data_IF_766597775894
#
_entry.id   IF_766597775894
#
_cell.length_a   1.000
_cell.length_b   1.000
_cell.length_c   1.000
_cell.angle_alpha   90.00
_cell.angle_beta   90.00
_cell.angle_gamma   90.00
#
_symmetry.space_group_name_H-M   'P 1'
#
loop_
_entity.id
_entity.type
_entity.pdbx_description
1 polymer ?
#
# COMPACT_ATOMS: atom_id res chain seq x y z
N UNK A 1 4.58 8.05 22.36
CA UNK A 1 3.72 7.84 21.37
C UNK A 1 3.79 6.62 20.20
N UNK A 2 3.42 6.30 19.76
CA UNK A 2 3.28 4.93 19.12
C UNK A 2 2.72 5.13 17.72
N UNK A 3 2.48 3.98 16.93
CA UNK A 3 1.52 3.62 16.10
C UNK A 3 -0.05 3.34 16.55
N UNK A 4 -0.78 4.07 15.91
CA UNK A 4 -2.38 3.52 16.61
C UNK A 4 -3.13 2.69 15.94
N UNK A 5 -4.50 2.32 16.08
CA UNK A 5 -4.92 1.55 15.55
C UNK A 5 -5.96 2.13 14.08
N UNK A 6 -5.80 1.31 12.86
CA UNK A 6 -7.02 2.08 12.14
C UNK A 6 -8.19 2.17 12.55
N UNK A 7 -9.00 3.46 12.57
CA UNK A 7 -9.61 4.02 13.24
C UNK A 7 -11.10 4.65 11.96
N UNK A 8 -12.49 3.68 12.04
CA UNK A 8 -13.31 4.48 11.43
C UNK A 8 -13.97 5.93 11.67
N UNK A 9 -14.00 6.90 11.09
CA UNK A 9 -14.80 8.18 11.17
C UNK A 9 -15.49 8.69 10.38
N UNK A 10 -16.55 9.18 10.52
CA UNK A 10 -17.64 10.04 9.69
C UNK A 10 -16.92 11.19 9.25
N UNK A 11 -16.01 11.92 10.07
CA UNK A 11 -15.94 12.91 9.97
C UNK A 11 -14.27 13.86 9.25
N UNK A 12 -14.45 12.84 8.38
CA UNK A 12 -13.11 12.93 7.56
C UNK A 12 -13.20 13.21 6.20
N UNK A 13 -14.48 14.02 6.11
CA UNK A 13 -14.80 14.03 4.03
C UNK A 13 -14.24 12.81 3.52
N UNK A 14 -14.09 12.75 2.10
CA UNK A 14 -14.07 11.50 1.67
C UNK A 14 -13.28 10.25 2.20
N UNK A 15 -12.39 10.31 3.43
CA UNK A 15 -11.75 9.55 3.93
C UNK A 15 -13.09 8.91 5.03
N UNK A 16 -12.87 7.64 4.88
CA UNK A 16 -13.58 6.61 6.29
C UNK A 16 -12.92 6.33 7.38
N UNK A 17 -11.65 6.30 7.70
CA UNK A 17 -10.94 5.60 8.02
C UNK A 17 -9.43 6.78 8.37
N UNK A 18 -8.92 6.75 9.33
CA UNK A 18 -7.85 7.08 9.90
C UNK A 18 -6.94 6.14 10.89
N UNK A 19 -4.92 6.44 10.86
CA UNK A 19 -4.04 5.57 11.83
C UNK A 19 -3.34 6.37 12.30
N UNK A 20 -3.24 7.04 13.12
CA UNK A 20 -2.32 7.89 13.68
C UNK A 20 -1.24 7.27 13.86
N UNK A 21 0.01 7.69 13.46
CA UNK A 21 1.54 7.60 13.78
C UNK A 21 2.34 8.56 14.08
N UNK A 22 2.91 8.54 15.47
CA UNK A 22 3.53 9.40 16.10
C UNK A 22 2.82 10.87 16.08
N UNK A 23 1.57 10.58 15.66
CA UNK A 23 1.39 12.44 16.24
C UNK A 23 0.44 12.55 14.28
N UNK A 24 1.10 12.05 13.30
CA UNK A 24 0.91 12.11 12.11
C UNK A 24 -0.27 11.37 11.81
N UNK A 25 -1.15 12.26 11.10
CA UNK A 25 -2.50 10.84 10.42
C UNK A 25 -2.18 10.59 9.24
N UNK A 26 -2.63 8.96 9.16
CA UNK A 26 -2.60 8.61 7.94
C UNK A 26 -4.33 8.48 7.25
N UNK A 27 -5.21 9.34 6.64
CA UNK A 27 -6.14 9.63 5.92
C UNK A 27 -6.95 9.08 5.04
N UNK A 28 -7.56 7.85 5.37
CA UNK A 28 -7.36 6.63 3.76
C UNK A 28 -8.88 6.61 3.45
N UNK A 29 -8.76 6.58 2.47
CA UNK A 29 -9.86 6.04 1.56
C UNK A 29 -10.65 4.89 1.44
N UNK A 30 -11.89 5.00 1.38
CA UNK A 30 -13.17 3.55 1.70
C UNK A 30 -12.42 2.19 0.73
N UNK A 31 -12.02 2.74 -0.39
CA UNK A 31 -11.30 1.50 -1.53
C UNK A 31 -10.16 0.63 -1.02
N UNK A 32 -9.33 1.31 -0.05
CA UNK A 32 -8.34 0.96 0.51
C UNK A 32 -8.10 -0.43 1.22
N UNK A 33 -7.30 -1.60 1.02
CA UNK A 33 -6.79 -2.15 2.01
C UNK A 33 -6.92 -2.28 3.74
N UNK A 34 -7.80 -2.76 4.43
CA UNK A 34 -7.32 -2.51 5.71
C UNK A 34 -5.35 -3.02 6.69
N UNK A 35 -4.94 -3.42 5.78
CA UNK A 35 -3.46 -4.16 5.73
C UNK A 35 -2.49 -2.84 5.28
N UNK A 36 -2.67 -2.20 3.71
CA UNK A 36 -1.72 -0.94 3.63
C UNK A 36 -1.55 0.42 4.39
N UNK A 37 -2.57 0.56 4.97
CA UNK A 37 -2.18 1.98 6.22
C UNK A 37 -1.44 1.33 6.95
N UNK A 38 -1.42 -0.17 7.70
CA UNK A 38 -0.58 -0.46 8.69
C UNK A 38 1.35 -0.59 8.03
N UNK A 39 1.00 -1.01 6.73
CA UNK A 39 2.66 -0.88 5.88
C UNK A 39 3.05 0.27 5.84
N UNK A 40 2.42 1.38 5.67
CA UNK A 40 2.94 2.50 5.54
C UNK A 40 3.28 2.99 6.64
N UNK A 41 1.92 3.04 7.69
CA UNK A 41 3.23 3.39 9.11
C UNK A 41 4.11 3.08 9.57
N UNK A 42 3.99 1.31 9.16
CA UNK A 42 5.99 0.70 9.78
C UNK A 42 6.56 1.78 9.27
N UNK A 43 6.97 1.99 7.76
CA UNK A 43 7.75 2.77 7.26
C UNK A 43 7.99 3.66 7.87
N UNK A 44 7.14 4.58 7.99
CA UNK A 44 7.27 5.93 8.55
C UNK A 44 8.09 5.68 10.42
N UNK A 45 7.28 4.72 10.79
CA UNK A 45 8.34 4.07 11.81
C UNK A 45 9.72 3.79 11.93
N UNK A 46 9.98 3.25 10.60
CA UNK A 46 11.36 2.87 10.20
C UNK A 46 12.27 4.35 10.16
N UNK A 47 11.91 5.46 9.48
CA UNK A 47 12.46 6.72 8.84
C UNK A 47 12.31 7.46 10.58
N UNK A 48 11.43 7.21 11.58
CA UNK A 48 11.23 8.24 12.68
C UNK A 48 11.77 7.56 13.80
N UNK A 49 12.42 6.42 13.79
CA UNK A 49 12.74 5.89 14.87
C UNK A 49 13.94 4.83 14.76
N UNK A 50 14.13 4.16 14.07
CA UNK A 50 15.57 3.33 13.81
C UNK A 50 16.58 4.39 13.75
N UNK A 51 17.88 3.82 14.14
CA UNK A 51 19.03 4.45 14.54
C UNK A 51 19.33 5.33 15.38
N UNK A 52 20.51 4.47 15.77
CA UNK A 52 21.35 4.96 17.48
C UNK A 52 22.93 6.90 16.76
N UNK A 53 22.06 6.92 15.82
CA UNK A 53 22.64 8.66 15.40
C UNK A 53 22.58 9.56 15.58
N UNK A 54 20.59 8.93 15.65
CA UNK A 54 19.36 10.08 15.93
C UNK A 54 19.13 11.49 16.90
N UNK A 55 19.47 12.52 17.36
CA UNK A 55 19.48 13.51 17.98
C UNK A 55 18.10 13.14 18.84
N UNK A 56 17.79 13.23 19.59
CA UNK A 56 16.42 12.87 20.72
C UNK A 56 15.59 14.17 20.91
N UNK A 57 16.74 15.30 21.10
CA UNK A 57 15.68 16.25 21.13
C UNK A 57 15.34 17.00 20.18
N UNK A 58 15.82 16.79 18.93
CA UNK A 58 15.39 17.42 17.53
C UNK A 58 14.98 16.36 17.67
N UNK A 59 14.61 15.17 17.06
CA UNK A 59 13.46 14.11 16.58
C UNK A 59 12.06 14.49 17.77
N UNK A 60 12.17 14.79 18.82
CA UNK A 60 11.20 15.08 19.96
C UNK A 60 10.67 16.56 19.36
N UNK A 61 11.36 17.38 18.75
CA UNK A 61 10.90 18.77 18.55
C UNK A 61 9.99 18.35 16.56
N UNK A 62 10.58 17.84 16.21
CA UNK A 62 9.94 17.08 14.85
C UNK A 62 8.73 16.59 14.98
N UNK A 63 8.47 15.78 16.58
CA UNK A 63 7.20 15.27 16.65
C UNK A 63 6.02 15.74 17.08
N UNK A 64 6.83 16.88 17.72
CA UNK A 64 5.74 17.94 18.18
C UNK A 64 5.91 19.21 17.09
N UNK A 65 6.06 19.14 16.18
CA UNK A 65 6.08 20.05 14.54
C UNK A 65 5.11 19.34 14.17
N UNK A 66 5.09 18.01 14.03
CA UNK A 66 3.92 17.05 13.32
C UNK A 66 3.04 16.76 14.05
N UNK A 67 2.86 16.83 14.89
CA UNK A 67 1.63 17.02 15.95
C UNK A 67 0.48 18.50 16.02
N UNK A 68 1.24 19.79 16.63
CA UNK A 68 0.84 20.94 16.60
C UNK A 68 0.15 21.54 15.08
N UNK A 69 0.84 21.08 13.98
CA UNK A 69 0.90 21.31 12.34
C UNK A 69 -0.05 20.68 12.17
N UNK A 70 -0.90 19.27 12.85
CA UNK A 70 -1.74 18.65 12.31
C UNK A 70 -1.44 18.01 10.88
N UNK A 71 -0.31 17.67 10.80
CA UNK A 71 0.38 17.44 9.67
C UNK A 71 -0.17 15.65 9.52
N UNK A 72 -0.46 15.33 8.20
CA UNK A 72 -1.15 14.43 7.98
C UNK A 72 -0.31 14.03 6.59
N UNK A 73 -1.24 12.36 5.63
CA UNK A 73 -0.67 11.29 4.45
C UNK A 73 -1.88 11.25 4.71
N UNK A 74 -2.45 11.38 2.66
CA UNK A 74 -3.86 10.64 1.97
C UNK A 74 -3.28 9.51 1.44
N UNK A 75 -3.91 8.74 1.84
CA UNK A 75 -4.06 6.86 1.65
C UNK A 75 -4.98 6.67 0.62
N UNK A 76 -4.67 6.63 -0.66
CA UNK A 76 -5.53 6.33 -1.57
C UNK A 76 -5.26 4.54 -2.43
N UNK A 77 -6.46 4.56 -3.30
CA UNK A 77 -5.99 2.93 -3.67
C UNK A 77 -5.50 2.74 -5.33
N UNK A 78 -5.67 3.62 -6.08
CA UNK A 78 -5.12 3.80 -7.40
C UNK A 78 -4.62 5.45 -7.38
N UNK A 79 -3.85 6.01 -8.48
CA UNK A 79 -3.90 7.03 -8.86
C UNK A 79 -4.77 7.74 -9.76
N UNK A 80 -4.71 9.00 -10.16
CA UNK A 80 -6.03 9.78 -10.61
C UNK A 80 -6.92 9.48 -11.41
N UNK A 81 -6.26 8.11 -12.77
CA UNK A 81 -6.93 7.68 -13.26
C UNK A 81 -7.99 6.70 -13.26
N UNK A 82 -7.46 6.22 -12.50
CA UNK A 82 -9.13 5.20 -11.44
C UNK A 82 -9.72 5.65 -10.93
N UNK A 83 -9.73 6.82 -10.55
CA UNK A 83 -10.63 7.84 -9.52
C UNK A 83 -11.67 8.79 -10.72
N UNK A 84 -10.72 8.62 -11.69
CA UNK A 84 -11.68 9.20 -13.03
C UNK A 84 -12.92 8.30 -13.82
N UNK A 85 -12.05 7.09 -13.62
CA UNK A 85 -12.94 5.82 -14.53
C UNK A 85 -14.25 5.65 -13.33
N UNK A 86 -13.88 6.26 -12.27
CA UNK A 86 -15.09 5.87 -11.09
C UNK A 86 -16.24 7.03 -11.15
N UNK A 87 -15.83 8.21 -11.78
CA UNK A 87 -16.60 9.13 -11.57
C UNK A 87 -16.15 9.84 -9.96
N UNK A 88 -15.15 9.81 -9.84
CA UNK A 88 -14.79 10.12 -8.35
C UNK A 88 -13.76 11.18 -8.52
N UNK A 89 -13.06 11.54 -9.19
CA UNK A 89 -12.20 12.42 -9.59
C UNK A 89 -12.09 13.72 -9.27
N UNK A 90 -11.68 13.93 -8.01
CA UNK A 90 -11.99 15.37 -7.64
C UNK A 90 -12.50 15.10 -5.79
N UNK A 91 -13.05 13.84 -5.62
CA UNK A 91 -13.84 13.89 -4.53
C UNK A 91 -12.79 13.86 -3.03
N UNK A 92 -11.57 13.20 -3.59
CA UNK A 92 -10.50 12.65 -2.79
C UNK A 92 -9.49 14.22 -2.40
N UNK A 93 -9.71 15.22 -3.04
CA UNK A 93 -9.28 16.58 -2.74
C UNK A 93 -10.10 17.36 -1.77
N UNK A 94 -11.55 16.80 -1.61
CA UNK A 94 -12.26 17.45 -0.94
C UNK A 94 -12.57 17.91 0.40
N UNK A 95 -11.15 17.53 1.27
CA UNK A 95 -11.33 17.52 2.65
C UNK A 95 -10.98 18.84 2.73
N UNK A 96 -11.74 19.49 3.63
CA UNK A 96 -11.88 20.84 4.52
C UNK A 96 -11.24 20.69 5.99
N UNK A 97 -11.35 19.78 6.53
CA UNK A 97 -10.65 19.24 7.59
C UNK A 97 -9.50 20.12 8.68
N UNK A 98 -9.10 19.98 9.33
CA UNK A 98 -8.09 20.92 10.04
C UNK A 98 -6.14 20.47 9.52
N UNK A 99 -6.13 18.61 9.19
CA UNK A 99 -5.17 18.45 8.42
C UNK A 99 -4.52 18.71 7.69
N UNK A 100 -3.28 18.95 8.04
CA UNK A 100 -2.48 19.46 6.68
C UNK A 100 -1.80 17.94 5.81
N UNK A 101 -2.44 18.29 3.95
CA UNK A 101 -1.93 17.26 3.63
C UNK A 101 -1.64 17.69 2.26
N UNK A 102 -0.60 16.78 1.56
CA UNK A 102 0.09 17.51 0.47
C UNK A 102 0.13 16.47 -0.88
N UNK A 103 0.11 14.98 -0.72
CA UNK A 103 0.37 14.53 -1.10
C UNK A 103 -0.50 13.00 -1.26
N UNK A 104 -0.39 11.68 -2.17
CA UNK A 104 -0.99 10.79 -1.66
C UNK A 104 0.25 9.57 -1.91
N UNK A 105 -0.49 8.31 -1.28
CA UNK A 105 0.19 6.92 -1.29
C UNK A 105 -0.62 6.22 -1.83
N UNK A 106 -0.18 5.87 -2.72
CA UNK A 106 -1.65 4.91 -3.53
C UNK A 106 -1.12 2.92 -3.13
N UNK A 107 -2.13 2.66 -3.21
CA UNK A 107 -1.95 1.38 -2.77
C UNK A 107 -1.69 0.46 -3.48
N UNK A 108 -2.37 0.54 -5.24
CA UNK A 108 -1.93 0.26 -6.25
C UNK A 108 -0.68 0.59 -7.05
N UNK A 109 -0.29 -0.04 -6.95
CA UNK A 109 1.58 0.32 -7.87
C UNK A 109 1.13 -0.08 -9.24
N UNK A 110 1.78 0.70 -10.55
CA UNK A 110 2.03 -0.26 -11.73
C UNK A 110 3.77 0.26 -12.16
N UNK A 111 4.64 -0.75 -12.42
CA UNK A 111 4.82 -1.67 -11.88
C UNK A 111 4.77 -1.79 -10.59
N UNK A 112 4.04 -3.03 -9.66
CA UNK A 112 3.65 -3.14 -8.15
C UNK A 112 5.12 -3.30 -7.61
N UNK A 113 6.53 -2.83 -7.85
CA UNK A 113 7.74 -2.99 -7.25
C UNK A 113 8.05 -1.56 -7.14
N UNK A 114 7.25 -0.73 -7.37
CA UNK A 114 7.38 0.86 -7.46
C UNK A 114 6.78 1.18 -5.99
N UNK A 115 6.19 0.07 -5.29
CA UNK A 115 5.61 0.64 -4.21
C UNK A 115 6.34 0.89 -3.28
N UNK A 116 7.34 0.35 -3.02
CA UNK A 116 8.42 0.74 -1.69
C UNK A 116 8.72 2.32 -1.96
N UNK A 117 9.16 2.70 -3.61
CA UNK A 117 9.88 3.81 -4.05
C UNK A 117 8.46 4.66 -3.53
N UNK A 118 7.28 4.63 -4.05
CA UNK A 118 6.58 5.37 -4.26
C UNK A 118 5.89 6.04 -2.15
N UNK A 119 6.14 5.01 -1.91
CA UNK A 119 5.77 4.99 -0.36
C UNK A 119 6.98 6.05 0.17
N UNK A 120 8.34 6.14 -0.22
CA UNK A 120 9.34 6.43 0.44
C UNK A 120 9.19 8.24 0.31
N UNK A 121 8.66 8.04 -0.83
CA UNK A 121 8.81 9.49 -2.35
C UNK A 121 8.04 10.36 -0.99
N UNK A 122 6.75 9.87 -1.23
CA UNK A 122 5.14 10.98 -0.78
C UNK A 122 5.45 10.60 1.01
N UNK A 123 6.32 10.09 1.83
CA UNK A 123 6.37 10.20 3.23
C UNK A 123 7.75 10.99 3.35
N UNK A 124 8.50 11.39 2.59
CA UNK A 124 9.62 12.23 2.43
C UNK A 124 8.88 13.38 2.64
N UNK A 125 8.22 13.75 0.86
CA UNK A 125 7.79 15.08 0.75
C UNK A 125 6.96 15.38 1.74
N UNK A 126 5.78 14.75 2.66
CA UNK A 126 4.75 15.40 3.47
C UNK A 126 5.69 15.85 4.88
N UNK A 127 6.97 14.90 5.15
CA UNK A 127 8.14 15.23 6.12
C UNK A 127 8.43 16.79 5.88
N UNK A 128 9.24 16.49 4.94
CA UNK A 128 10.17 18.13 4.65
C UNK A 128 9.09 19.40 4.12
N UNK A 129 7.73 18.80 3.43
CA UNK A 129 6.77 20.41 3.06
C UNK A 129 6.42 20.85 4.62
N UNK A 130 5.73 19.55 5.64
CA UNK A 130 4.72 20.19 6.30
C UNK A 130 5.70 20.02 7.55
N UNK A 131 6.65 19.24 8.31
CA UNK A 131 7.43 19.28 9.25
C UNK A 131 8.93 20.04 8.92
N UNK A 132 9.69 19.71 8.69
CA UNK A 132 10.47 20.20 8.17
C UNK A 132 11.00 21.82 7.91
N UNK A 133 9.83 22.04 7.36
CA UNK A 133 9.68 23.61 7.07
C UNK A 133 9.23 24.69 8.36
N UNK A 134 8.41 24.04 9.54
CA UNK A 134 8.42 24.63 10.78
C UNK A 134 9.38 23.92 11.52
N UNK A 135 9.68 22.88 11.57
CA UNK A 135 11.32 23.18 12.43
C UNK A 135 12.71 23.64 11.99
N UNK A 136 12.34 23.79 10.84
CA UNK A 136 13.75 24.75 10.13
C UNK A 136 13.31 26.07 9.37
N UNK A 137 12.70 27.05 10.26
CA UNK A 137 12.35 27.94 9.31
C UNK A 137 13.36 28.74 8.50
N UNK A 138 14.24 28.79 8.46
CA UNK A 138 15.68 29.62 8.11
C UNK A 138 15.77 28.66 6.99
N UNK A 139 16.14 27.56 7.70
CA UNK A 139 17.14 26.61 6.31
C UNK A 139 15.98 25.78 5.71
N UNK A 140 14.92 25.64 5.70
CA UNK A 140 13.65 25.30 4.97
C UNK A 140 12.63 25.94 4.49
N UNK A 141 13.29 27.46 4.37
CA UNK A 141 11.90 28.48 3.56
C UNK A 141 11.97 28.04 2.07
N UNK A 142 10.92 27.34 1.59
CA UNK A 142 10.55 27.23 0.43
C UNK A 142 10.72 28.54 -0.22
N UNK A 143 10.00 29.95 0.41
CA UNK A 143 9.70 30.84 -0.36
C UNK A 143 10.57 31.79 -0.07
N UNK A 144 11.86 31.71 0.33
CA UNK A 144 13.09 31.98 0.25
C UNK A 144 14.11 31.54 -0.40
N UNK A 145 14.55 32.55 -1.42
CA UNK A 145 15.55 31.85 -2.38
C UNK A 145 17.37 31.80 -1.78
N UNK A 146 17.24 32.79 -0.86
CA UNK A 146 18.05 32.86 0.28
C UNK A 146 18.23 31.50 1.12
N UNK A 147 17.09 30.91 1.73
CA UNK A 147 17.24 29.83 2.39
C UNK A 147 18.16 28.33 2.20
N UNK A 148 19.02 27.66 3.10
CA UNK A 148 19.88 26.67 2.71
C UNK A 148 19.41 25.39 1.72
N UNK A 149 18.15 25.62 1.44
CA UNK A 149 17.81 24.11 0.67
C UNK A 149 17.35 25.10 -0.63
N UNK A 150 16.98 26.30 -0.88
CA UNK A 150 17.40 27.04 -2.05
C UNK A 150 18.57 26.87 -3.09
N UNK A 151 19.41 27.72 -2.06
CA UNK A 151 21.08 27.29 -2.01
C UNK A 151 21.50 26.13 -2.83
N UNK A 152 21.35 25.08 -2.38
CA UNK A 152 22.06 23.95 -2.21
C UNK A 152 21.03 23.26 -3.64
N UNK A 153 19.32 23.52 -3.92
CA UNK A 153 19.32 23.45 -5.27
C UNK A 153 19.71 23.87 -6.38
N UNK A 154 20.21 25.07 -6.25
CA UNK A 154 20.78 25.93 -7.23
C UNK A 154 21.93 25.32 -7.19
N UNK A 155 22.85 25.14 -6.20
CA UNK A 155 24.63 23.88 -6.73
C UNK A 155 23.55 22.99 -7.06
N UNK A 156 22.83 22.33 -7.37
CA UNK A 156 22.42 20.82 -7.60
C UNK A 156 22.01 21.41 -9.79
N UNK A 157 21.23 22.09 -9.88
CA UNK A 157 21.08 22.60 -11.02
C UNK A 157 21.80 22.99 -12.15
N UNK A 158 22.41 24.23 -11.49
CA UNK A 158 23.94 24.58 -11.87
C UNK A 158 25.27 23.62 -12.46
N UNK A 159 25.25 22.42 -11.57
CA UNK A 159 26.31 21.48 -11.63
C UNK A 159 25.33 20.06 -12.41
N UNK A 160 24.50 20.75 -12.95
CA UNK A 160 23.58 20.12 -13.58
C UNK A 160 23.51 18.42 -13.22
N UNK A 161 23.45 18.59 -11.96
CA UNK A 161 22.77 16.74 -11.43
C UNK A 161 21.35 17.04 -11.07
N UNK A 162 20.68 18.17 -10.95
CA UNK A 162 19.18 18.08 -11.29
C UNK A 162 18.64 19.00 -12.00
N UNK A 163 18.08 18.16 -12.70
CA UNK A 163 17.81 18.80 -13.78
C UNK A 163 15.97 19.09 -14.12
N UNK A 164 15.75 20.40 -14.23
CA UNK A 164 13.99 20.49 -14.25
C UNK A 164 13.91 20.99 -15.24
N UNK A 165 14.65 21.20 -16.59
CA UNK A 165 13.67 21.55 -18.08
C UNK A 165 13.14 20.69 -18.46
N UNK A 166 11.76 20.67 -18.98
CA UNK A 166 10.58 19.92 -19.73
C UNK A 166 9.92 18.87 -18.21
N UNK A 167 10.18 19.17 -17.13
CA UNK A 167 9.36 18.59 -15.99
C UNK A 167 8.52 19.92 -15.57
N UNK A 168 7.51 19.22 -15.21
CA UNK A 168 6.19 20.12 -14.49
C UNK A 168 6.06 21.39 -15.61
N UNK A 169 5.95 21.33 -16.59
CA UNK A 169 5.98 22.42 -17.60
C UNK A 169 4.58 23.09 -17.67
N UNK A 170 3.67 22.59 -17.23
CA UNK A 170 2.19 23.41 -16.38
C UNK A 170 2.41 24.31 -14.95
N UNK A 171 3.37 24.00 -14.70
CA UNK A 171 3.81 25.24 -13.24
C UNK A 171 4.70 26.06 -13.70
N UNK A 172 4.46 27.64 -12.59
CA UNK A 172 5.33 28.69 -12.94
C UNK A 172 4.80 29.22 -11.83
N UNK A 173 6.15 29.97 -11.45
CA UNK A 173 6.31 30.50 -10.79
C UNK A 173 6.76 30.39 -8.67
N UNK A 174 6.38 30.72 -7.93
CA UNK A 174 6.13 29.90 -6.73
C UNK A 174 5.76 28.37 -6.84
N UNK A 175 4.93 28.62 -7.36
CA UNK A 175 4.45 26.96 -7.62
C UNK A 175 5.46 25.68 -8.47
N UNK A 176 5.73 26.00 -9.19
CA UNK A 176 6.92 25.40 -9.73
C UNK A 176 8.14 25.26 -8.28
N UNK A 177 8.66 26.37 -8.01
CA UNK A 177 9.37 26.49 -7.01
C UNK A 177 9.56 25.32 -5.78
N UNK A 178 7.94 25.41 -5.75
CA UNK A 178 7.98 24.59 -4.29
C UNK A 178 7.35 23.22 -4.67
N UNK A 179 7.33 22.32 -5.83
CA UNK A 179 7.55 21.21 -6.27
C UNK A 179 9.11 20.85 -6.28
N UNK A 180 9.64 21.70 -7.43
CA UNK A 180 10.96 21.57 -7.37
C UNK A 180 12.43 21.12 -6.42
N UNK A 181 11.50 21.90 -5.27
CA UNK A 181 12.41 22.02 -3.86
C UNK A 181 11.80 20.51 -2.96
N UNK A 182 10.16 20.55 -2.83
CA UNK A 182 9.92 19.17 -2.25
C UNK A 182 10.51 17.52 -3.26
N UNK A 183 10.50 17.86 -4.66
CA UNK A 183 11.61 16.62 -5.48
C UNK A 183 12.77 16.76 -4.89
N UNK A 184 13.67 17.94 -4.78
CA UNK A 184 14.81 17.82 -4.24
C UNK A 184 15.41 17.43 -3.30
N UNK A 185 14.22 17.87 -2.59
CA UNK A 185 14.39 17.28 -0.80
C UNK A 185 14.25 15.79 -1.08
N UNK A 186 13.63 15.57 -1.38
CA UNK A 186 13.38 13.34 -1.72
C UNK A 186 14.96 13.32 -2.38
N UNK A 187 14.92 13.35 -3.35
CA UNK A 187 16.15 12.93 -4.49
C UNK A 187 17.45 12.80 -3.64
N UNK A 188 18.11 14.01 -3.00
CA UNK A 188 19.15 14.46 -1.96
C UNK A 188 19.20 13.13 -0.72
N UNK A 189 17.77 13.22 0.02
CA UNK A 189 17.88 12.21 1.26
C UNK A 189 17.86 10.89 0.90
N UNK A 190 17.06 10.50 -0.28
CA UNK A 190 17.00 9.06 -0.62
C UNK A 190 18.71 8.78 -1.19
N UNK A 191 19.59 9.46 -2.13
CA UNK A 191 20.61 9.56 -2.00
C UNK A 191 21.96 9.35 -1.60
N UNK A 192 21.69 10.32 -0.43
CA UNK A 192 22.67 10.11 0.95
C UNK A 192 22.44 8.92 2.03
N UNK A 193 21.07 8.35 1.56
CA UNK A 193 20.83 6.90 2.39
C UNK A 193 21.08 5.75 1.14
N UNK A 194 21.87 6.03 -0.06
CA UNK A 194 22.09 4.87 -0.73
C UNK A 194 20.75 3.98 -1.47
N UNK A 195 19.74 4.45 -1.36
CA UNK A 195 18.70 4.24 -1.89
C UNK A 195 18.14 4.06 -3.79
N UNK A 196 18.88 4.77 -4.25
CA UNK A 196 18.98 5.36 -5.68
C UNK A 196 18.76 4.06 -6.33
N UNK A 197 19.55 3.04 -6.14
CA UNK A 197 20.04 1.68 -7.42
C UNK A 197 18.79 0.90 -7.03
N UNK A 198 18.15 0.90 -5.79
CA UNK A 198 17.76 -0.30 -4.93
C UNK A 198 15.99 -0.03 -5.42
N UNK A 199 15.96 1.68 -5.67
CA UNK A 199 14.28 1.67 -5.61
C UNK A 199 14.09 2.65 -6.37
N UNK A 200 15.15 3.26 -7.31
CA UNK A 200 14.99 4.40 -8.69
C UNK A 200 15.42 4.14 -9.27
N UNK A 201 16.45 2.88 -10.23
CA UNK A 201 17.04 3.05 -10.94
C UNK A 201 16.71 3.74 -12.27
N UNK A 202 15.93 3.48 -12.67
CA UNK A 202 15.37 4.63 -14.00
C UNK A 202 14.71 5.84 -14.03
N UNK A 203 14.87 6.81 -12.78
CA UNK A 203 14.34 7.81 -12.45
C UNK A 203 15.33 8.76 -13.07
N UNK A 204 16.11 8.32 -14.15
CA UNK A 204 17.13 9.45 -14.37
C UNK A 204 17.31 10.29 -15.07
N UNK A 205 16.03 11.11 -15.96
CA UNK A 205 16.27 12.60 -16.54
C UNK A 205 16.35 13.55 -15.52
N UNK A 206 15.58 12.95 -14.51
CA UNK A 206 15.77 14.16 -12.89
C UNK A 206 17.01 14.19 -12.04
N UNK A 207 17.09 13.67 -12.10
CA UNK A 207 18.57 13.46 -10.75
C UNK A 207 19.34 12.07 -11.21
N UNK A 208 20.44 12.61 -11.14
CA UNK A 208 21.98 11.58 -11.68
C UNK A 208 22.81 11.42 -10.69
N UNK A 209 22.54 11.68 -9.12
CA UNK A 209 23.56 11.04 -8.36
C UNK A 209 22.99 9.83 -7.68
N UNK A 210 23.86 8.84 -7.34
CA UNK A 210 23.36 7.32 -6.92
C UNK A 210 23.61 6.91 -5.70
N UNK A 211 24.66 7.83 -4.95
CA UNK A 211 25.12 7.35 -3.92
C UNK A 211 25.68 8.57 -2.75
N UNK A 212 25.65 8.25 -1.57
CA UNK A 212 25.75 9.61 -0.48
C UNK A 212 27.87 9.62 -0.93
N UNK A 213 27.97 8.61 -1.74
CA UNK A 213 29.66 9.36 -1.42
C UNK A 213 29.58 10.43 -2.78
N UNK A 214 29.18 9.73 -3.85
CA UNK A 214 28.77 11.08 -4.89
C UNK A 214 28.21 12.33 -4.39
N UNK A 215 26.91 12.48 -3.74
CA UNK A 215 26.52 13.36 -3.11
C UNK A 215 27.22 14.30 -2.41
N UNK A 216 28.45 13.91 -1.85
CA UNK A 216 29.21 14.39 -0.88
C UNK A 216 30.19 15.25 -1.72
N UNK A 217 30.73 14.46 -2.91
CA UNK A 217 32.13 14.68 -3.36
C UNK A 217 31.51 15.68 -4.84
N UNK A 218 30.16 15.77 -5.38
CA UNK A 218 29.49 16.26 -6.08
C UNK A 218 28.74 18.46 -5.46
N UNK A 219 28.11 17.48 -4.83
CA UNK A 219 27.48 18.84 -4.13
C UNK A 219 26.95 18.76 -2.70
N UNK A 220 28.83 19.26 -2.21
CA UNK A 220 28.99 19.45 -1.09
C UNK A 220 28.35 20.58 0.28
N UNK A 221 27.45 21.48 -0.88
CA UNK A 221 26.45 22.27 -0.05
C UNK A 221 25.14 21.33 0.16
N UNK A 222 24.21 20.71 -0.19
CA UNK A 222 23.48 19.86 -0.49
C UNK A 222 24.09 18.72 0.62
N UNK A 223 24.92 18.16 0.88
CA UNK A 223 25.74 17.06 1.90
C UNK A 223 25.62 17.95 3.05
N UNK A 224 26.44 18.99 3.06
CA UNK A 224 26.09 19.65 4.51
C UNK A 224 24.95 19.62 5.20
N UNK A 225 23.88 20.47 4.19
CA UNK A 225 22.39 20.48 4.73
C UNK A 225 21.35 19.26 4.88
N UNK A 226 21.97 17.72 4.13
CA UNK A 226 21.77 16.62 4.68
C UNK A 226 22.35 16.29 6.09
N UNK A 227 23.38 16.37 6.55
CA UNK A 227 24.32 16.47 7.66
C UNK A 227 23.47 17.32 8.79
N UNK A 228 23.28 18.30 8.32
CA UNK A 228 22.97 19.66 9.52
C UNK A 228 21.28 19.05 9.77
N UNK A 229 20.46 18.90 8.87
CA UNK A 229 18.83 18.83 8.88
C UNK A 229 18.52 17.58 9.28
N UNK A 230 18.59 17.04 7.81
CA UNK A 230 18.06 15.23 7.94
C UNK A 230 18.59 14.24 8.58
N UNK A 231 19.85 13.83 8.49
CA UNK A 231 20.48 13.11 9.71
C UNK A 231 20.63 12.59 10.79
N UNK A 232 20.17 13.85 11.40
CA UNK A 232 20.28 14.08 12.68
C UNK A 232 18.99 13.38 13.20
N UNK A 233 17.83 13.53 12.38
CA UNK A 233 16.36 13.21 13.01
C UNK A 233 16.10 12.23 12.46
N UNK A 234 15.99 11.83 10.60
CA UNK A 234 15.73 11.04 10.06
C UNK A 234 16.70 9.67 10.22
N UNK A 235 16.24 8.55 9.71
CA UNK A 235 16.87 7.12 9.94
C UNK A 235 16.37 6.95 8.57
N UNK A 236 18.05 6.33 8.00
CA UNK A 236 17.44 5.49 6.47
C UNK A 236 17.17 3.88 6.85
N UNK A 237 15.91 3.34 6.40
CA UNK A 237 15.00 2.79 7.05
C UNK A 237 16.10 1.22 6.38
N UNK A 238 16.17 0.40 7.29
CA UNK A 238 16.44 -1.00 6.98
C UNK A 238 15.84 -1.71 5.44
N UNK A 239 16.60 -1.97 4.20
CA UNK A 239 16.29 -2.54 3.25
C UNK A 239 15.66 -3.66 3.46
N UNK A 240 16.22 -4.73 4.36
CA UNK A 240 15.39 -5.98 4.68
C UNK A 240 14.15 -6.15 5.12
N UNK A 241 13.93 -5.03 6.09
CA UNK A 241 12.77 -4.75 6.86
C UNK A 241 11.81 -3.90 5.62
N UNK A 242 12.09 -3.12 4.80
CA UNK A 242 11.44 -2.36 4.10
C UNK A 242 10.78 -3.52 3.25
N UNK A 243 11.69 -4.52 2.50
CA UNK A 243 11.46 -5.60 1.40
C UNK A 243 10.18 -6.22 2.58
N UNK A 244 10.64 -6.74 3.45
CA UNK A 244 9.21 -7.49 4.27
C UNK A 244 8.18 -7.11 4.92
N UNK A 245 8.21 -5.96 4.98
CA UNK A 245 6.84 -5.45 5.03
C UNK A 245 6.23 -4.94 3.89
N UNK A 246 6.79 -4.84 2.93
CA UNK A 246 6.10 -4.62 1.51
C UNK A 246 5.68 -5.85 0.86
N UNK A 247 6.44 -6.20 0.21
CA UNK A 247 6.78 -7.70 0.17
C UNK A 247 7.00 -8.87 0.87
N UNK A 248 5.66 -9.31 1.40
CA UNK A 248 5.67 -10.41 2.05
C UNK A 248 5.94 -11.90 1.40
N UNK A 249 7.74 -12.00 1.22
CA UNK A 249 7.79 -12.87 -0.08
C UNK A 249 8.44 -13.89 0.51
N UNK A 250 7.85 -15.52 1.04
CA UNK A 250 7.90 -16.86 1.24
C UNK A 250 9.39 -16.82 0.42
N UNK A 251 10.01 -16.60 0.76
CA UNK A 251 11.76 -17.49 0.10
C UNK A 251 11.92 -18.78 0.70
N UNK A 252 11.11 -19.58 -0.35
CA UNK A 252 11.83 -21.13 -0.40
C UNK A 252 13.35 -21.37 -1.08
N UNK A 253 13.90 -21.11 -0.72
CA UNK A 253 15.63 -21.10 -1.77
C UNK A 253 15.85 -22.88 -1.29
N UNK A 254 15.61 -23.78 -2.36
CA UNK A 254 16.30 -25.01 -2.22
C UNK A 254 17.88 -24.68 -2.22
N UNK A 255 18.62 -25.54 -1.30
CA UNK A 255 20.14 -25.36 -1.37
C UNK A 255 20.62 -26.69 -0.70
N UNK A 256 21.02 -27.64 -1.27
CA UNK A 256 21.27 -28.92 -0.72
C UNK A 256 22.95 -28.00 -0.15
N UNK A 257 23.60 -28.67 0.87
CA UNK A 257 24.73 -28.99 1.00
C UNK A 257 25.44 -28.20 2.49
N UNK A 258 25.18 -29.24 3.53
CA UNK A 258 26.00 -28.99 5.11
C UNK A 258 27.05 -28.47 5.40
N UNK A 259 26.39 -27.60 6.66
CA UNK A 259 27.71 -28.09 7.35
C UNK A 259 26.89 -27.10 8.84
N UNK A 260 27.27 -28.25 9.85
CA UNK A 260 26.74 -28.43 11.25
C UNK A 260 27.51 -27.32 12.12
N UNK A 261 27.44 -26.48 12.57
CA UNK A 261 27.54 -25.98 13.76
C UNK A 261 26.69 -24.44 14.06
N UNK A 262 25.89 -24.14 14.67
CA UNK A 262 25.24 -23.05 15.52
C UNK A 262 23.85 -23.00 15.87
N UNK A 263 23.74 -23.68 16.84
CA UNK A 263 22.14 -23.82 17.66
C UNK A 263 21.91 -22.77 17.86
N UNK A 264 21.40 -21.73 17.79
CA UNK A 264 20.39 -20.91 18.56
C UNK A 264 19.04 -20.43 17.79
N UNK A 265 18.06 -21.28 18.32
CA UNK A 265 16.80 -20.09 17.73
C UNK A 265 16.11 -19.76 17.13
N UNK A 266 16.20 -20.22 15.80
CA UNK A 266 14.85 -19.91 14.93
C UNK A 266 13.36 -20.90 15.32
N UNK A 267 12.60 -20.34 16.42
CA UNK A 267 11.81 -20.52 17.33
C UNK A 267 10.37 -19.49 17.28
N UNK A 268 10.43 -18.98 16.16
CA UNK A 268 9.70 -17.27 16.34
C UNK A 268 8.89 -16.77 14.52
N UNK A 269 9.17 -17.70 14.04
CA UNK A 269 8.39 -16.92 12.68
C UNK A 269 6.91 -18.22 12.42
N UNK A 270 6.29 -18.93 12.91
CA UNK A 270 5.33 -19.06 12.91
C UNK A 270 4.41 -19.59 14.31
N UNK A 271 3.85 -18.89 15.31
CA UNK A 271 3.10 -19.17 16.21
C UNK A 271 2.15 -18.70 16.16
N UNK A 272 1.22 -19.64 15.50
CA UNK A 272 -0.15 -20.10 15.31
C UNK A 272 -0.75 -19.62 17.06
N UNK A 273 -1.41 -18.75 17.04
CA UNK A 273 -2.48 -18.66 18.35
C UNK A 273 -3.53 -19.61 18.45
N UNK A 274 -3.29 -20.16 19.26
CA UNK A 274 -4.78 -21.57 19.32
C UNK A 274 -5.80 -21.15 20.64
N UNK A 275 -7.25 -20.96 19.69
CA UNK A 275 -8.08 -20.25 20.24
C UNK A 275 -8.60 -21.44 21.48
N UNK A 276 -8.97 -20.92 22.22
CA UNK A 276 -9.14 -21.28 23.82
C UNK A 276 -10.80 -21.43 24.16
N UNK A 277 -11.24 -22.09 24.27
CA UNK A 277 -12.65 -22.71 24.28
C UNK A 277 -12.76 -22.55 25.69
N UNK A 278 -13.65 -21.39 26.18
CA UNK A 278 -13.90 -20.80 27.49
C UNK A 278 -15.03 -20.15 27.12
N UNK A 279 -16.29 -20.88 28.18
CA UNK A 279 -17.51 -20.45 28.30
C UNK A 279 -17.38 -18.66 28.81
N UNK A 280 -16.27 -17.98 28.90
CA UNK A 280 -16.56 -16.42 29.20
C UNK A 280 -16.02 -15.97 27.79
N UNK A 281 -16.53 -14.41 27.27
CA UNK A 281 -16.34 -13.55 25.93
C UNK A 281 -15.14 -13.11 26.51
N UNK A 282 -14.13 -13.87 25.33
CA UNK A 282 -12.86 -12.93 25.53
C UNK A 282 -12.25 -12.15 24.26
N UNK A 283 -11.30 -11.73 23.86
CA UNK A 283 -11.01 -10.84 22.71
C UNK A 283 -9.41 -11.50 22.42
N UNK A 284 -9.91 -11.46 21.09
CA UNK A 284 -8.42 -12.81 20.23
C UNK A 284 -7.82 -11.25 19.51
N UNK A 285 -6.53 -11.13 19.35
CA UNK A 285 -6.12 -9.78 18.78
C UNK A 285 -4.98 -9.81 18.22
N UNK A 286 -4.63 -10.49 16.74
CA UNK A 286 -3.39 -10.79 16.18
C UNK A 286 -2.45 -9.91 16.30
N UNK A 287 -0.92 -10.35 16.87
CA UNK A 287 0.06 -9.70 17.00
C UNK A 287 1.33 -9.42 16.05
N UNK A 288 1.61 -8.84 15.52
CA UNK A 288 3.00 -8.83 14.66
C UNK A 288 3.01 -10.08 13.29
N UNK A 289 3.10 -10.62 12.78
CA UNK A 289 2.83 -11.60 11.81
C UNK A 289 2.18 -12.81 11.99
N UNK A 290 1.11 -12.85 12.85
CA UNK A 290 0.04 -13.68 13.28
C UNK A 290 -1.43 -13.59 12.63
N UNK A 291 -1.50 -14.17 11.65
CA UNK A 291 -2.35 -13.87 10.74
C UNK A 291 -3.13 -15.33 10.58
N UNK A 292 -3.23 -16.32 11.48
CA UNK A 292 -3.76 -17.49 11.65
C UNK A 292 -4.21 -17.52 13.14
N UNK A 293 -5.52 -18.24 13.36
CA UNK A 293 -5.78 -18.62 14.62
C UNK A 293 -6.79 -19.91 14.59
N UNK A 294 -5.93 -20.69 15.21
CA UNK A 294 -6.65 -22.21 14.97
C UNK A 294 -7.65 -22.59 15.85
N UNK A 295 -8.57 -22.80 15.26
CA UNK A 295 -9.82 -23.31 16.25
C UNK A 295 -10.03 -24.78 16.13
N UNK A 296 -9.78 -25.58 17.22
CA UNK A 296 -9.65 -27.37 17.41
C UNK A 296 -11.10 -27.35 17.28
N UNK A 297 -11.87 -27.78 16.46
CA UNK A 297 -13.62 -28.06 16.04
C UNK A 297 -13.92 -27.42 14.96
N UNK A 298 -14.74 -28.58 14.12
CA UNK A 298 -15.13 -28.35 13.18
C UNK A 298 -15.68 -26.92 13.04
N UNK A 299 -15.82 -26.43 11.32
CA UNK A 299 -16.43 -25.23 11.23
C UNK A 299 -17.88 -25.18 11.43
N UNK A 300 -18.53 -26.11 11.11
CA UNK A 300 -20.01 -25.95 11.87
C UNK A 300 -20.43 -26.00 12.89
N UNK A 301 -19.68 -25.91 13.91
CA UNK A 301 -19.69 -26.03 15.81
C UNK A 301 -19.75 -24.09 15.87
N UNK A 302 -19.84 -23.70 14.94
CA UNK A 302 -19.48 -22.20 15.17
C UNK A 302 -19.69 -21.47 14.20
N UNK A 303 -20.59 -20.18 15.11
CA UNK A 303 -21.37 -19.19 13.70
C UNK A 303 -20.31 -18.18 14.27
N UNK A 304 -19.54 -17.45 12.55
CA UNK A 304 -18.36 -16.82 12.51
C UNK A 304 -18.86 -15.66 11.94
N UNK A 305 -19.00 -14.68 12.20
CA UNK A 305 -19.75 -12.68 11.56
C UNK A 305 -18.62 -11.80 11.56
N UNK A 306 -18.70 -11.38 10.48
CA UNK A 306 -18.33 -9.97 10.67
C UNK A 306 -19.02 -9.21 11.51
N UNK A 307 -18.21 -7.96 12.37
CA UNK A 307 -19.05 -7.04 13.24
C UNK A 307 -19.02 -5.95 11.83
N UNK A 308 -20.65 -5.22 12.31
CA UNK A 308 -20.98 -4.15 11.25
C UNK A 308 -20.25 -3.09 11.55
N UNK A 309 -19.28 -2.36 10.61
CA UNK A 309 -18.75 -1.45 10.51
C UNK A 309 -17.38 -1.53 11.04
N UNK A 310 -16.82 -2.66 11.18
CA UNK A 310 -15.69 -2.91 12.07
C UNK A 310 -14.84 -3.57 11.16
N UNK A 311 -13.34 -4.23 11.59
CA UNK A 311 -12.49 -4.70 11.22
C UNK A 311 -12.29 -5.82 12.09
N UNK A 312 -13.51 -6.39 12.90
CA UNK A 312 -13.37 -7.16 13.74
C UNK A 312 -14.30 -8.09 13.44
N UNK A 313 -14.46 -9.62 14.18
CA UNK A 313 -15.33 -10.49 13.69
C UNK A 313 -15.94 -11.15 15.14
N UNK A 314 -16.73 -11.71 15.45
CA UNK A 314 -17.51 -12.11 16.33
C UNK A 314 -17.69 -13.83 15.87
N UNK A 315 -17.22 -14.72 16.93
CA UNK A 315 -17.07 -16.07 16.85
C UNK A 315 -17.91 -16.49 18.03
N UNK A 316 -19.11 -17.26 17.96
CA UNK A 316 -19.89 -17.64 18.83
C UNK A 316 -20.34 -19.34 18.60
N UNK A 317 -20.74 -20.14 19.44
CA UNK A 317 -21.30 -21.25 19.27
C UNK A 317 -20.66 -22.11 20.26
N UNK A 318 -20.73 -23.37 20.24
CA UNK A 318 -20.23 -24.71 20.55
C UNK A 318 -20.32 -25.03 22.45
N UNK A 319 -19.28 -24.50 23.30
CA UNK A 319 -19.23 -23.57 24.60
C UNK A 319 -18.85 -22.27 24.99
N UNK A 320 -18.88 -21.63 24.00
CA UNK A 320 -18.04 -20.47 24.21
C UNK A 320 -18.86 -19.45 24.52
N UNK A 321 -18.41 -18.31 24.71
CA UNK A 321 -19.34 -17.53 24.82
C UNK A 321 -19.51 -16.39 23.50
N UNK A 322 -19.56 -15.09 23.54
CA UNK A 322 -19.22 -14.38 22.01
C UNK A 322 -17.92 -13.32 22.07
N UNK A 323 -16.91 -14.43 21.23
CA UNK A 323 -15.57 -13.80 21.15
C UNK A 323 -15.30 -12.77 20.38
N UNK A 324 -14.84 -12.30 20.41
CA UNK A 324 -14.09 -10.84 19.14
C UNK A 324 -12.85 -11.39 18.90
N UNK A 325 -12.68 -11.29 17.38
CA UNK A 325 -11.46 -11.50 16.65
C UNK A 325 -10.79 -10.65 15.99
N UNK A 326 -10.31 -10.07 15.84
CA UNK A 326 -9.47 -9.07 15.40
C UNK A 326 -7.89 -9.12 14.74
N UNK A 327 -7.30 -8.72 13.59
CA UNK A 327 -6.19 -8.81 12.75
C UNK A 327 -5.81 -10.48 11.93
N UNK A 328 -6.66 -11.23 12.45
CA UNK A 328 -6.20 -12.43 11.92
C UNK A 328 -6.92 -12.15 10.08
N UNK A 329 -6.27 -12.79 9.48
CA UNK A 329 -6.70 -13.35 8.16
C UNK A 329 -7.23 -14.74 7.70
N UNK A 330 -6.98 -15.66 8.57
CA UNK A 330 -7.53 -16.98 8.51
C UNK A 330 -7.91 -17.66 10.01
N UNK A 331 -9.21 -18.33 10.53
CA UNK A 331 -9.43 -19.40 11.44
C UNK A 331 -9.11 -20.83 10.75
N UNK A 332 -8.47 -21.25 11.64
CA UNK A 332 -7.95 -22.88 10.99
C UNK A 332 -8.45 -23.63 11.53
N UNK A 333 -10.02 -24.01 11.21
CA UNK A 333 -10.61 -25.16 12.00
C UNK A 333 -10.35 -26.93 11.53
N UNK A 334 -10.26 -27.71 12.11
CA UNK A 334 -9.94 -29.21 11.58
C UNK A 334 -10.75 -29.21 10.36
N UNK A 335 -11.88 -28.69 9.94
CA UNK A 335 -12.76 -29.14 8.35
C UNK A 335 -12.18 -28.55 7.11
N UNK A 336 -11.51 -27.16 7.84
CA UNK A 336 -11.08 -26.07 6.69
C UNK A 336 -10.48 -24.55 7.24
N UNK A 337 -10.63 -23.83 6.22
CA UNK A 337 -10.26 -23.17 6.67
C UNK A 337 -11.19 -21.52 6.03
N UNK A 338 -11.78 -20.62 7.16
CA UNK A 338 -12.27 -19.56 6.71
C UNK A 338 -11.51 -18.68 6.66
N UNK A 339 -11.46 -17.78 5.46
CA UNK A 339 -10.76 -16.63 5.48
C UNK A 339 -11.43 -15.64 5.52
N UNK A 340 -10.80 -14.45 6.74
CA UNK A 340 -11.68 -13.35 6.70
C UNK A 340 -11.37 -12.06 6.18
N UNK A 341 -9.72 -12.15 5.36
CA UNK A 341 -9.08 -11.05 4.74
C UNK A 341 -10.04 -10.89 2.84
N UNK A 342 -11.37 -10.19 3.24
CA UNK A 342 -11.85 -10.65 2.12
C UNK A 342 -12.40 -9.13 1.49
N UNK A 343 -11.91 -7.94 1.68
CA UNK A 343 -11.98 -6.62 1.38
C UNK A 343 -10.81 -6.48 0.20
N UNK A 344 -10.80 -5.03 -0.53
CA UNK A 344 -10.60 -4.77 -1.62
C UNK A 344 -9.18 -4.83 -1.49
N UNK A 345 -8.23 -5.50 -2.38
CA UNK A 345 -6.99 -5.48 -2.06
C UNK A 345 -6.54 -6.69 -1.35
N UNK A 346 -7.20 -7.20 -0.52
CA UNK A 346 -7.21 -8.39 0.57
C UNK A 346 -7.32 -10.06 -0.51
N UNK A 347 -5.94 -10.73 -0.32
CA UNK A 347 -6.01 -12.09 -1.23
C UNK A 347 -7.39 -12.68 -1.17
N UNK A 348 -7.83 -13.21 -0.50
CA UNK A 348 -9.00 -13.99 -0.33
C UNK A 348 -9.98 -13.23 -1.24
N UNK A 349 -9.94 -12.29 -0.96
CA UNK A 349 -11.31 -11.20 -1.64
C UNK A 349 -10.80 -11.12 -3.01
N UNK A 350 -9.42 -10.69 -3.39
CA UNK A 350 -8.85 -10.70 -4.72
C UNK A 350 -9.31 -12.04 -5.60
N UNK A 351 -8.77 -13.31 -5.15
CA UNK A 351 -8.86 -14.40 -5.49
C UNK A 351 -10.52 -14.98 -5.95
N UNK A 352 -11.22 -14.84 -4.87
CA UNK A 352 -12.59 -14.85 -5.07
C UNK A 352 -13.56 -13.87 -6.59
N UNK A 353 -13.20 -12.64 -6.85
CA UNK A 353 -13.68 -11.69 -7.39
C UNK A 353 -12.90 -11.86 -8.99
N UNK A 354 -11.64 -12.57 -9.07
CA UNK A 354 -10.86 -12.29 -9.50
C UNK A 354 -11.41 -13.89 -10.80
N UNK A 355 -12.04 -14.48 -9.84
CA UNK A 355 -12.20 -15.96 -10.49
C UNK A 355 -13.89 -15.44 -11.07
N UNK A 356 -14.57 -15.16 -10.20
CA UNK A 356 -15.73 -14.60 -10.93
C UNK A 356 -15.97 -14.02 -11.87
N UNK A 357 -15.00 -12.87 -11.81
CA UNK A 357 -14.52 -11.82 -12.88
C UNK A 357 -14.42 -12.78 -14.26
N UNK A 358 -13.50 -12.94 -14.31
CA UNK A 358 -12.55 -14.00 -15.34
C UNK A 358 -13.85 -14.86 -15.69
N UNK A 359 -14.60 -16.03 -15.07
CA UNK A 359 -15.39 -17.30 -15.35
C UNK A 359 -17.03 -16.67 -15.54
N UNK A 360 -17.02 -15.45 -15.33
CA UNK A 360 -18.94 -14.85 -15.07
C UNK A 360 -19.94 -15.90 -13.80
N UNK A 361 -19.01 -16.53 -12.82
CA UNK A 361 -19.90 -17.33 -12.34
C UNK A 361 -19.61 -17.61 -10.98
N UNK A 362 -20.36 -18.38 -10.21
CA UNK A 362 -20.04 -18.47 -8.61
C UNK A 362 -18.15 -19.33 -8.62
N UNK A 363 -17.17 -18.66 -7.59
CA UNK A 363 -16.21 -19.64 -7.96
C UNK A 363 -16.06 -21.11 -7.13
N UNK A 364 -15.50 -21.66 -7.91
CA UNK A 364 -15.39 -23.55 -7.34
C UNK A 364 -14.49 -22.64 -6.02
N UNK A 365 -14.61 -23.39 -4.63
CA UNK A 365 -13.30 -23.39 -3.49
C UNK A 365 -12.17 -23.64 -3.32
N UNK A 366 -11.92 -25.00 -4.07
CA UNK A 366 -10.56 -25.44 -4.57
C UNK A 366 -9.93 -24.73 -5.53
N UNK A 367 -10.45 -23.93 -6.37
CA UNK A 367 -9.89 -23.06 -7.48
C UNK A 367 -9.49 -21.58 -6.72
N UNK A 368 -10.29 -20.75 -5.91
CA UNK A 368 -10.16 -19.94 -4.96
C UNK A 368 -8.84 -20.19 -4.00
N UNK A 369 -9.10 -21.27 -3.18
CA UNK A 369 -7.82 -21.76 -2.17
C UNK A 369 -6.24 -21.78 -3.36
N UNK A 370 -6.42 -22.25 -4.22
CA UNK A 370 -5.54 -22.34 -5.50
C UNK A 370 -4.58 -21.39 -5.66
N UNK A 371 -5.96 -19.83 -6.31
CA UNK A 371 -4.74 -19.38 -6.49
C UNK A 371 -4.69 -18.28 -5.40
N UNK A 372 -4.95 -18.25 -4.08
CA UNK A 372 -4.79 -17.65 -3.04
C UNK A 372 -3.49 -18.23 -2.83
N UNK A 373 -2.86 -19.90 -2.19
CA UNK A 373 -1.52 -20.07 -2.70
C UNK A 373 -0.98 -19.28 -3.64
N UNK A 374 -1.24 -19.52 -5.00
CA UNK A 374 -0.69 -18.93 -5.77
C UNK A 374 0.11 -17.39 -5.51
N UNK A 375 -0.77 -16.72 -5.22
CA UNK A 375 -0.48 -15.70 -4.70
C UNK A 375 0.70 -15.01 -2.96
N UNK A 376 0.12 -16.26 -2.04
CA UNK A 376 0.67 -16.35 -0.83
C UNK A 376 1.88 -16.88 -0.62
N UNK A 377 2.16 -17.68 -1.33
CA UNK A 377 3.57 -18.88 -1.66
C UNK A 377 4.23 -19.00 -2.41
N UNK A 378 3.46 -18.97 -3.93
CA UNK A 378 4.29 -18.34 -5.31
C UNK A 378 4.16 -17.15 -5.71
N UNK A 379 4.17 -16.01 -4.94
CA UNK A 379 4.48 -14.92 -5.07
C UNK A 379 3.63 -14.09 -6.66
N UNK A 380 3.02 -14.96 -7.04
CA UNK A 380 2.21 -14.61 -8.06
C UNK A 380 1.00 -13.04 -7.45
N UNK A 381 1.24 -11.99 -9.24
CA UNK A 381 0.57 -10.95 -8.50
C UNK A 381 -0.68 -11.06 -8.92
N UNK A 382 -2.06 -10.46 -8.84
CA UNK A 382 -3.20 -10.58 -9.01
C UNK A 382 -3.38 -10.44 -10.84
N UNK A 383 -2.31 -9.82 -11.45
CA UNK A 383 -2.21 -9.40 -13.03
C UNK A 383 -1.75 -10.93 -13.82
N UNK A 384 -0.53 -11.05 -13.19
CA UNK A 384 -0.42 -12.56 -13.36
C UNK A 384 -1.65 -14.02 -13.49
N UNK A 385 -2.37 -13.93 -12.53
CA UNK A 385 -3.24 -14.63 -12.12
C UNK A 385 -4.52 -14.49 -13.32
N UNK A 386 -4.95 -13.13 -13.48
CA UNK A 386 -5.82 -12.88 -14.68
C UNK A 386 -4.58 -13.37 -15.91
N UNK A 387 -3.26 -13.23 -15.84
CA UNK A 387 -3.16 -13.44 -17.65
C UNK A 387 -2.74 -14.87 -17.33
N UNK A 388 -2.85 -16.02 -15.87
CA UNK A 388 -3.39 -17.46 -16.49
C UNK A 388 -5.00 -18.14 -16.77
N UNK A 389 -5.79 -17.09 -16.12
CA UNK A 389 -7.31 -16.97 -16.29
C UNK A 389 -7.81 -16.51 -18.18
N UNK A 390 -7.10 -16.04 -18.59
CA UNK A 390 -6.92 -15.15 -19.82
C UNK A 390 -6.73 -16.50 -20.77
N UNK A 391 -5.68 -17.25 -20.34
CA UNK A 391 -5.39 -18.33 -21.54
C UNK A 391 -6.00 -19.19 -21.25
N UNK A 392 -6.60 -19.45 -20.35
CA UNK A 392 -7.59 -21.01 -19.93
C UNK A 392 -8.64 -20.80 -20.98
N UNK A 393 -8.81 -22.92 -21.55
CA UNK A 393 -9.97 -23.11 -22.16
C UNK A 393 -11.34 -22.25 -22.11
N UNK A 394 -11.94 -22.06 -20.60
CA UNK A 394 -13.02 -21.88 -19.90
C UNK A 394 -13.20 -19.97 -19.72
N UNK A 395 -12.11 -19.35 -20.22
CA UNK A 395 -12.04 -17.63 -20.35
C UNK A 395 -12.45 -17.46 -21.22
N UNK A 396 -11.31 -18.31 -22.67
CA UNK A 396 -11.64 -18.20 -24.10
C UNK A 396 -13.26 -18.90 -24.66
N UNK A 397 -13.97 -19.67 -23.65
CA UNK A 397 -15.21 -20.09 -23.93
C UNK A 397 -15.79 -18.84 -24.04
N UNK A 398 -15.90 -18.43 -22.54
CA UNK A 398 -16.71 -16.83 -22.24
C UNK A 398 -16.58 -15.80 -22.65
N UNK A 399 -15.01 -15.71 -23.16
CA UNK A 399 -14.82 -14.02 -23.94
C UNK A 399 -14.75 -14.24 -25.40
N UNK A 400 -14.60 -15.54 -25.86
CA UNK A 400 -13.86 -15.67 -27.26
C UNK A 400 -12.27 -15.78 -27.51
N UNK A 401 -11.69 -16.41 -28.42
CA UNK A 401 -10.17 -16.38 -28.69
C UNK A 401 -9.90 -15.16 -29.24
N UNK A 402 -10.43 -14.87 -29.88
CA UNK A 402 -10.23 -13.18 -30.82
C UNK A 402 -10.46 -12.24 -31.06
N UNK A 403 -11.13 -11.66 -29.71
CA UNK A 403 -12.30 -10.80 -29.62
C UNK A 403 -11.16 -9.57 -29.62
N UNK A 404 -11.66 -8.38 -30.69
CA UNK A 404 -10.98 -7.35 -30.41
C UNK A 404 -11.32 -6.75 -29.22
N UNK A 405 -10.89 -5.60 -28.96
CA UNK A 405 -10.52 -4.91 -27.36
C UNK A 405 -12.02 -3.58 -26.93
N UNK A 406 -12.74 -3.75 -28.02
CA UNK A 406 -14.03 -2.92 -28.02
C UNK A 406 -14.88 -4.43 -27.57
N UNK A 407 -14.87 -5.32 -28.36
CA UNK A 407 -15.52 -6.66 -27.65
C UNK A 407 -15.45 -7.07 -26.59
N UNK A 408 -13.58 -6.68 -26.42
CA UNK A 408 -13.58 -7.47 -24.93
C UNK A 408 -13.90 -6.47 -23.57
N UNK A 409 -13.99 -5.38 -24.00
CA UNK A 409 -14.93 -4.05 -22.83
C UNK A 409 -16.12 -4.61 -22.59
N UNK A 410 -16.90 -4.54 -23.95
CA UNK A 410 -18.26 -5.03 -24.17
C UNK A 410 -18.80 -6.17 -22.99
N UNK A 411 -18.00 -7.19 -23.01
CA UNK A 411 -17.84 -8.53 -22.48
C UNK A 411 -17.59 -8.45 -21.19
N UNK A 412 -16.27 -7.67 -20.54
CA UNK A 412 -16.68 -7.36 -19.09
C UNK A 412 -17.57 -6.77 -18.79
N UNK A 413 -18.27 -5.91 -19.13
CA UNK A 413 -18.82 -4.91 -18.46
C UNK A 413 -20.32 -6.03 -18.22
N UNK A 414 -20.46 -6.73 -19.28
CA UNK A 414 -21.64 -7.69 -18.89
C UNK A 414 -21.22 -8.42 -18.44
N UNK A 415 -20.17 -9.74 -18.40
CA UNK A 415 -20.08 -10.36 -17.62
C UNK A 415 -19.99 -10.27 -16.07
N UNK A 416 -18.86 -9.39 -15.93
CA UNK A 416 -18.51 -8.83 -14.74
C UNK A 416 -19.73 -8.54 -13.74
N UNK A 417 -20.09 -7.02 -14.77
CA UNK A 417 -20.95 -5.67 -14.01
C UNK A 417 -22.25 -5.77 -14.18
N UNK A 418 -22.93 -7.17 -14.64
CA UNK A 418 -24.31 -7.45 -15.45
C UNK A 418 -25.10 -6.36 -16.11
N UNK A 419 -24.57 -5.60 -16.97
CA UNK A 419 -25.08 -4.36 -17.83
C UNK A 419 -24.09 -4.08 -18.91
N UNK A 420 -24.68 -3.30 -19.91
CA UNK A 420 -24.23 -2.49 -20.90
C UNK A 420 -22.95 -1.64 -20.76
N UNK A 421 -21.56 -1.26 -21.41
CA UNK A 421 -20.55 -0.54 -21.17
C UNK A 421 -21.88 1.08 -22.04
N UNK A 422 -21.46 2.10 -21.50
CA UNK A 422 -21.46 3.06 -22.54
C UNK A 422 -20.60 3.54 -23.45
N UNK A 423 -20.48 4.02 -24.62
CA UNK A 423 -20.01 4.97 -25.69
C UNK A 423 -18.68 5.31 -24.86
N UNK A 424 -18.87 5.98 -23.89
CA UNK A 424 -17.79 6.77 -23.20
C UNK A 424 -16.75 5.85 -22.46
N UNK A 425 -17.16 4.75 -21.76
CA UNK A 425 -16.87 4.02 -20.85
C UNK A 425 -16.17 3.51 -21.96
N UNK A 426 -16.11 2.54 -23.23
CA UNK A 426 -15.65 1.62 -24.28
C UNK A 426 -14.46 3.02 -24.61
N UNK A 427 -14.96 3.75 -24.91
CA UNK A 427 -13.57 4.62 -25.89
C UNK A 427 -12.55 4.92 -24.70
N UNK A 428 -12.69 5.08 -23.19
CA UNK A 428 -11.94 5.26 -21.95
C UNK A 428 -10.59 4.23 -21.78
N UNK A 429 -11.46 2.78 -22.09
CA UNK A 429 -10.89 1.83 -22.06
C UNK A 429 -9.80 2.01 -23.24
N UNK A 430 -10.66 2.05 -24.48
CA UNK A 430 -10.15 1.94 -26.21
C UNK A 430 -8.28 2.84 -25.64
N UNK A 431 -8.78 4.20 -25.54
CA UNK A 431 -7.36 4.89 -25.49
C UNK A 431 -6.55 4.61 -24.18
N UNK A 432 -6.63 3.93 -23.39
CA UNK A 432 -5.59 3.08 -22.63
C UNK A 432 -4.67 1.90 -23.04
N UNK A 433 -5.74 1.25 -23.63
CA UNK A 433 -4.81 0.22 -24.63
C UNK A 433 -4.36 0.62 -25.49
N UNK A 434 -5.07 1.74 -26.77
CA UNK A 434 -4.02 2.26 -27.65
C UNK A 434 -2.69 2.86 -27.12
N UNK A 435 -2.70 3.48 -26.08
CA UNK A 435 -1.62 4.26 -25.13
C UNK A 435 -0.59 3.50 -24.63
N UNK A 436 -1.05 1.93 -24.56
CA UNK A 436 -0.04 1.03 -23.59
C UNK A 436 -0.56 1.29 -22.33
N UNK A 437 -1.02 2.04 -21.89
CA UNK A 437 -1.35 2.31 -20.18
C UNK A 437 -2.22 0.93 -19.64
N UNK A 438 -2.98 0.29 -20.09
CA UNK A 438 -3.57 -1.03 -19.98
C UNK A 438 -3.63 -2.20 -21.06
N UNK A 439 -3.33 -3.16 -20.52
CA UNK A 439 -3.47 -4.63 -21.15
C UNK A 439 -4.45 -5.21 -20.88
N UNK A 440 -4.93 -6.39 -21.44
CA UNK A 440 -6.25 -6.73 -21.37
C UNK A 440 -6.42 -7.65 -19.98
N UNK A 441 -5.15 -7.93 -19.22
CA UNK A 441 -4.80 -8.64 -18.33
C UNK A 441 -5.02 -7.50 -17.17
N UNK A 442 -4.65 -6.48 -17.14
CA UNK A 442 -4.85 -5.49 -16.60
C UNK A 442 -6.18 -4.87 -16.13
N UNK A 443 -6.78 -4.65 -17.58
CA UNK A 443 -8.06 -4.40 -17.36
C UNK A 443 -9.07 -4.99 -16.61
N UNK A 444 -8.80 -7.25 -16.73
CA UNK A 444 -9.49 -7.56 -16.00
C UNK A 444 -9.75 -7.70 -14.77
N UNK A 445 -8.57 -7.00 -13.96
CA UNK A 445 -7.79 -6.78 -12.62
C UNK A 445 -8.80 -5.48 -11.89
N UNK A 446 -8.64 -4.62 -13.20
CA UNK A 446 -9.61 -3.43 -12.69
C UNK A 446 -11.27 -3.93 -12.66
N UNK A 447 -11.55 -4.41 -13.14
CA UNK A 447 -13.13 -5.22 -13.26
C UNK A 447 -13.20 -5.95 -12.37
N UNK A 448 -12.57 -6.72 -11.75
CA UNK A 448 -12.45 -7.66 -10.69
C UNK A 448 -12.50 -6.91 -9.56
N UNK A 449 -11.88 -5.81 -9.21
CA UNK A 449 -11.65 -4.69 -7.94
C UNK A 449 -12.45 -3.68 -8.25
N UNK A 450 -12.81 -3.26 -9.11
CA UNK A 450 -13.80 -2.00 -9.37
C UNK A 450 -14.81 -2.16 -8.35
N UNK A 451 -15.21 -0.99 -7.46
CA UNK A 451 -16.36 -0.97 -6.76
C UNK A 451 -17.43 -1.27 -6.32
N UNK A 452 -18.03 -1.26 -8.04
CA UNK A 452 -19.31 -2.21 -8.79
C UNK A 452 -19.31 -3.49 -8.35
N UNK A 453 -18.07 -4.36 -8.83
CA UNK A 453 -17.98 -5.64 -8.72
C UNK A 453 -17.93 -6.17 -7.39
N UNK A 454 -16.99 -5.21 -6.62
CA UNK A 454 -17.18 -5.31 -4.88
C UNK A 454 -18.27 -5.02 -4.21
N UNK A 455 -19.29 -4.08 -4.25
CA UNK A 455 -20.47 -4.21 -4.05
C UNK A 455 -21.56 -5.53 -4.49
N UNK A 456 -21.61 -6.13 -6.11
CA UNK A 456 -21.86 -7.03 -6.25
C UNK A 456 -21.43 -8.63 -5.20
N UNK A 457 -20.21 -8.56 -4.97
CA UNK A 457 -19.65 -9.81 -5.05
C UNK A 457 -20.23 -9.81 -2.90
N UNK A 458 -19.95 -8.65 -2.61
CA UNK A 458 -20.24 -8.14 -1.26
C UNK A 458 -20.80 -9.33 -0.17
N UNK A 459 -21.94 -9.60 -0.57
CA UNK A 459 -23.06 -10.25 0.17
C UNK A 459 -22.62 -11.74 0.13
N UNK A 460 -21.97 -12.18 -1.13
CA UNK A 460 -21.27 -13.81 -0.79
C UNK A 460 -20.17 -14.03 -0.09
N UNK A 461 -19.18 -12.85 0.37
CA UNK A 461 -18.43 -13.28 0.82
C UNK A 461 -18.08 -12.26 2.23
N UNK A 462 -19.47 -11.79 2.96
CA UNK A 462 -19.68 -11.06 4.06
C UNK A 462 -18.77 -11.43 5.07
N UNK A 463 -19.51 -12.71 5.39
CA UNK A 463 -18.89 -13.71 6.57
C UNK A 463 -17.30 -14.73 6.27
N UNK A 464 -16.97 -14.14 5.30
CA UNK A 464 -15.75 -14.63 5.25
C UNK A 464 -16.27 -16.05 3.97
N UNK A 465 -14.70 -16.18 3.63
CA UNK A 465 -14.75 -17.71 2.09
C UNK A 465 -14.39 -18.73 3.20
N UNK A 466 -15.45 -19.65 2.86
CA UNK A 466 -15.03 -20.84 3.60
C UNK A 466 -14.10 -21.66 2.17
N UNK A 467 -12.90 -22.56 2.94
CA UNK A 467 -12.10 -23.21 2.23
C UNK A 467 -12.41 -24.90 2.68
N UNK A 468 -13.12 -25.41 2.45
CA UNK A 468 -12.69 -27.06 3.08
C UNK A 468 -11.59 -27.90 2.86
N UNK A 469 -11.50 -28.21 3.29
CA UNK A 469 -10.07 -29.63 3.39
C UNK A 469 -10.63 -30.52 2.96
#
# INVERSE_FOLDING_TARGET
>A
MSIGKLTGSSDLGPYDRYLDVYGLKLLVLPEVSSSFPSKVAQIYELILTSGNNTNSELKTSLLSEIQSNQVGQRIGYSGPDYYESIGALGKWHEYSGPVKLIDFIWEVQSPANDIIAEILEHQLHTLHVLAFTELYPVQWDFNNSSSSINLAMQEAISSNYYNTEGIYEDLAGSELNKVLLQEYAFWFTVTAWDLINDYFPDKDPEWKLKTSSELQEKLPVTYQLYLDTVKPILSKPDQGLLESMVFSVSSSTNSDAVSEDLVQDESSINETETFIVSPEDEVFSASGLQIKLTVSANKSDYLVKKVENSTSWEISGGNIGTDTITGFKRLVFDDGVLALDTGVGDTAGQAYRMYQAAFARTPDMPGVAYHMNDMESNGLSIKQIATNFMASPEFKEKYGEDQGDTDYINALYKNVLGRSASDPEVSWYQEKFDTGIYDRAQTLVNFAESPENVSLVSTQIVDGIWLPI
#
